data_IF_314924387164
#
_entry.id   IF_314924387164
#
_cell.length_a   1.000
_cell.length_b   1.000
_cell.length_c   1.000
_cell.angle_alpha   90.00
_cell.angle_beta   90.00
_cell.angle_gamma   90.00
#
_symmetry.space_group_name_H-M   'P 1'
#
loop_
_entity.id
_entity.type
_entity.pdbx_description
1 polymer ?
#
# COMPACT_ATOMS: atom_id res chain seq x y z
N UNK A 1 -15.14 -31.78 -22.19
CA UNK A 1 -15.05 -30.74 -21.28
C UNK A 1 -14.24 -29.03 -22.19
N UNK A 2 -13.22 -29.07 -22.62
CA UNK A 2 -12.46 -28.45 -23.44
C UNK A 2 -13.67 -27.16 -23.97
N UNK A 3 -14.53 -27.90 -25.27
CA UNK A 3 -15.84 -27.04 -25.83
C UNK A 3 -16.13 -26.54 -24.92
N UNK A 4 -16.85 -26.88 -23.98
CA UNK A 4 -18.41 -26.15 -22.79
C UNK A 4 -17.51 -25.17 -21.66
N UNK A 5 -16.16 -25.03 -21.14
CA UNK A 5 -15.27 -23.97 -20.70
C UNK A 5 -15.40 -22.93 -21.81
N UNK A 6 -14.95 -23.32 -23.20
CA UNK A 6 -14.81 -22.61 -24.27
C UNK A 6 -16.19 -21.42 -24.31
N UNK A 7 -16.87 -22.11 -24.54
CA UNK A 7 -18.27 -21.35 -24.51
C UNK A 7 -19.07 -20.40 -23.33
N UNK A 8 -18.16 -20.94 -22.59
CA UNK A 8 -18.56 -20.21 -20.99
C UNK A 8 -17.74 -19.00 -21.10
N UNK A 9 -16.37 -19.08 -21.26
CA UNK A 9 -15.44 -18.06 -21.57
C UNK A 9 -15.69 -17.17 -22.33
N UNK A 10 -16.06 -17.53 -23.55
CA UNK A 10 -16.65 -16.80 -24.61
C UNK A 10 -17.99 -16.03 -24.45
N UNK A 11 -18.64 -16.33 -23.61
CA UNK A 11 -19.86 -15.43 -23.48
C UNK A 11 -19.87 -14.68 -22.11
N UNK A 12 -18.78 -15.18 -21.17
CA UNK A 12 -18.50 -14.07 -19.86
C UNK A 12 -17.78 -13.14 -20.64
N UNK A 13 -16.50 -13.46 -21.50
CA UNK A 13 -15.95 -12.47 -22.34
C UNK A 13 -16.81 -10.93 -22.92
N UNK A 14 -17.89 -11.88 -23.90
CA UNK A 14 -19.01 -10.92 -24.42
C UNK A 14 -19.65 -10.07 -23.59
N UNK A 15 -20.06 -10.45 -22.69
CA UNK A 15 -20.81 -10.08 -21.78
C UNK A 15 -19.75 -8.42 -20.85
N UNK A 16 -18.77 -8.57 -20.50
CA UNK A 16 -17.67 -7.77 -20.12
C UNK A 16 -17.01 -6.82 -21.19
N UNK A 17 -17.24 -7.72 -22.27
CA UNK A 17 -16.41 -6.45 -23.16
C UNK A 17 -17.51 -5.16 -23.64
N UNK A 18 -19.19 -5.94 -23.61
CA UNK A 18 -20.20 -5.10 -23.85
C UNK A 18 -20.51 -3.81 -22.55
N UNK A 19 -20.09 -4.29 -21.28
CA UNK A 19 -19.69 -3.52 -19.86
C UNK A 19 -18.87 -2.37 -20.14
N UNK A 20 -17.48 -2.88 -20.69
CA UNK A 20 -17.13 -1.71 -20.96
C UNK A 20 -16.98 -0.77 -21.56
N UNK A 21 -17.44 -1.66 -23.04
CA UNK A 21 -17.83 -0.17 -23.92
C UNK A 21 -19.32 0.92 -22.94
N UNK A 22 -20.14 0.44 -22.35
CA UNK A 22 -20.95 1.18 -22.15
C UNK A 22 -19.94 1.92 -20.73
N UNK A 23 -19.16 1.67 -19.77
CA UNK A 23 -18.71 2.81 -19.04
C UNK A 23 -17.60 3.27 -19.62
N UNK A 24 -17.29 3.47 -20.71
CA UNK A 24 -16.30 3.89 -21.96
C UNK A 24 -17.45 5.07 -22.47
N UNK A 25 -18.46 5.23 -22.88
CA UNK A 25 -19.24 5.91 -23.24
C UNK A 25 -20.26 6.64 -22.50
N UNK A 26 -19.98 6.30 -21.13
CA UNK A 26 -20.73 7.16 -19.90
C UNK A 26 -20.00 8.14 -19.55
N UNK A 27 -18.16 7.57 -19.35
CA UNK A 27 -17.40 8.46 -19.46
C UNK A 27 -17.28 9.73 -20.31
N UNK A 28 -17.18 9.08 -21.95
CA UNK A 28 -17.24 10.23 -22.92
C UNK A 28 -18.12 11.25 -22.55
N UNK A 29 -19.77 10.55 -22.34
CA UNK A 29 -20.39 11.58 -22.38
C UNK A 29 -20.74 12.51 -21.10
N UNK A 30 -20.12 12.16 -19.93
CA UNK A 30 -19.88 12.88 -18.54
C UNK A 30 -18.82 14.68 -19.21
N UNK A 31 -17.87 13.76 -19.46
CA UNK A 31 -16.80 14.25 -20.19
C UNK A 31 -17.60 15.57 -21.37
N UNK A 32 -18.00 15.27 -22.15
CA UNK A 32 -19.01 16.12 -23.11
C UNK A 32 -19.78 17.11 -22.38
N UNK A 33 -20.63 16.41 -21.27
CA UNK A 33 -21.83 17.32 -20.49
C UNK A 33 -20.87 18.47 -19.96
N UNK A 34 -19.77 18.24 -18.78
CA UNK A 34 -18.71 19.41 -18.76
C UNK A 34 -18.09 20.57 -19.63
N UNK A 35 -17.78 19.86 -20.81
CA UNK A 35 -17.35 21.18 -21.98
C UNK A 35 -19.24 22.04 -22.12
N UNK A 36 -20.31 21.06 -22.08
CA UNK A 36 -21.63 22.05 -22.73
C UNK A 36 -21.71 22.74 -21.49
N UNK A 37 -21.44 22.14 -20.24
CA UNK A 37 -22.00 23.20 -18.97
C UNK A 37 -20.79 24.49 -18.96
N UNK A 38 -19.55 24.62 -19.21
CA UNK A 38 -18.63 25.40 -19.16
C UNK A 38 -18.69 26.36 -20.59
N UNK A 39 -18.98 25.67 -21.60
CA UNK A 39 -19.66 27.13 -22.99
C UNK A 39 -20.98 26.95 -22.72
N UNK A 40 -21.91 26.73 -21.82
CA UNK A 40 -23.02 27.96 -20.88
C UNK A 40 -24.45 26.76 -21.91
N UNK A 41 -24.55 25.87 -22.28
CA UNK A 41 -25.16 25.33 -23.31
C UNK A 41 -26.15 23.97 -22.15
N UNK A 42 -26.81 24.52 -21.58
CA UNK A 42 -27.70 24.14 -20.26
C UNK A 42 -28.70 22.97 -20.97
N UNK A 43 -29.29 23.19 -22.29
CA UNK A 43 -30.13 22.51 -22.78
C UNK A 43 -29.68 20.94 -23.23
N UNK A 44 -28.21 21.06 -23.97
CA UNK A 44 -27.35 19.45 -23.93
C UNK A 44 -27.12 18.86 -22.61
N UNK A 45 -26.73 19.63 -21.98
CA UNK A 45 -26.16 19.59 -20.64
C UNK A 45 -27.38 18.21 -19.85
N UNK A 46 -28.31 18.83 -20.05
CA UNK A 46 -29.62 18.36 -19.81
C UNK A 46 -30.11 17.06 -20.48
N UNK A 47 -30.24 16.99 -21.50
CA UNK A 47 -30.46 15.73 -22.38
C UNK A 47 -29.53 15.01 -21.76
N UNK A 48 -28.21 15.21 -21.80
CA UNK A 48 -26.73 14.24 -21.67
C UNK A 48 -27.08 13.96 -19.76
N UNK A 49 -27.51 14.58 -18.94
CA UNK A 49 -27.81 13.88 -17.54
C UNK A 49 -28.75 13.29 -17.38
N UNK A 50 -29.86 13.47 -17.51
CA UNK A 50 -31.31 12.99 -17.54
C UNK A 50 -31.94 12.25 -18.68
N UNK A 51 -30.89 12.18 -19.77
CA UNK A 51 -31.44 11.01 -20.88
C UNK A 51 -30.75 10.38 -20.77
N UNK A 52 -29.37 10.25 -22.05
CA UNK A 52 -28.24 9.27 -22.49
C UNK A 52 -27.87 8.58 -21.41
N UNK A 53 -27.26 9.82 -20.05
CA UNK A 53 -26.81 8.97 -18.86
C UNK A 53 -27.38 8.08 -18.04
N UNK A 54 -28.27 8.40 -17.84
CA UNK A 54 -29.37 7.35 -17.26
C UNK A 54 -29.83 6.28 -17.62
N UNK A 55 -29.88 6.53 -19.28
CA UNK A 55 -30.19 5.14 -20.19
C UNK A 55 -29.21 4.58 -19.91
N UNK A 56 -27.64 4.96 -19.97
CA UNK A 56 -26.90 3.89 -20.04
C UNK A 56 -26.20 3.53 -18.98
N UNK A 57 -26.74 3.99 -17.70
CA UNK A 57 -26.46 3.51 -16.40
C UNK A 57 -27.48 2.42 -15.86
N UNK A 58 -28.46 2.38 -16.30
CA UNK A 58 -29.69 1.62 -16.68
C UNK A 58 -28.88 0.49 -17.02
N UNK A 59 -28.65 0.48 -18.72
CA UNK A 59 -28.25 -0.46 -18.98
C UNK A 59 -26.91 -1.45 -18.47
N UNK A 60 -25.80 -0.56 -18.07
CA UNK A 60 -25.01 -0.90 -17.31
C UNK A 60 -25.63 -1.86 -15.88
N UNK A 61 -26.26 -1.18 -15.26
CA UNK A 61 -26.98 -2.51 -14.68
C UNK A 61 -27.67 -3.66 -14.76
N UNK A 62 -28.04 -3.46 -16.03
CA UNK A 62 -28.62 -4.81 -16.49
C UNK A 62 -27.65 -5.82 -17.27
N UNK A 63 -26.54 -5.61 -17.60
CA UNK A 63 -25.45 -6.10 -18.37
C UNK A 63 -24.71 -6.26 -16.27
N UNK A 64 -24.28 -5.76 -15.81
CA UNK A 64 -23.89 -6.13 -14.17
C UNK A 64 -25.07 -7.60 -13.87
N UNK A 65 -25.73 -7.41 -13.87
CA UNK A 65 -26.98 -8.51 -13.52
C UNK A 65 -26.92 -9.70 -14.32
N UNK A 66 -26.65 -9.62 -15.25
CA UNK A 66 -26.24 -10.62 -16.54
C UNK A 66 -25.11 -11.19 -15.96
N UNK A 67 -23.91 -10.54 -15.81
CA UNK A 67 -22.67 -10.81 -15.69
C UNK A 67 -23.12 -11.56 -14.40
N UNK A 68 -23.14 -11.45 -12.78
CA UNK A 68 -23.50 -12.05 -12.33
C UNK A 68 -23.99 -13.46 -12.02
N UNK A 69 -24.96 -13.40 -12.92
CA UNK A 69 -25.79 -14.78 -13.80
C UNK A 69 -25.43 -15.61 -14.43
N UNK A 70 -24.18 -15.73 -14.72
CA UNK A 70 -23.49 -15.99 -16.04
C UNK A 70 -22.05 -16.85 -15.01
N UNK A 71 -21.77 -15.91 -14.62
CA UNK A 71 -20.62 -16.30 -13.13
C UNK A 71 -21.49 -16.78 -11.99
N UNK A 72 -22.61 -17.41 -12.06
CA UNK A 72 -22.94 -18.05 -10.48
C UNK A 72 -22.08 -19.36 -10.10
N UNK A 73 -22.24 -19.81 -11.24
CA UNK A 73 -21.50 -21.51 -11.21
C UNK A 73 -19.44 -21.24 -10.96
N UNK A 74 -19.22 -19.98 -10.52
CA UNK A 74 -18.12 -19.74 -10.72
C UNK A 74 -17.21 -19.22 -11.76
N UNK A 75 -16.57 -17.48 -11.74
CA UNK A 75 -15.86 -16.73 -12.98
C UNK A 75 -14.71 -17.53 -13.61
N UNK A 76 -14.63 -17.48 -14.69
CA UNK A 76 -13.28 -17.81 -15.09
C UNK A 76 -12.47 -16.44 -16.12
N UNK A 77 -13.48 -15.26 -15.69
CA UNK A 77 -13.03 -14.23 -16.03
C UNK A 77 -12.83 -12.81 -14.89
N UNK A 78 -11.99 -12.47 -14.44
CA UNK A 78 -11.71 -11.44 -13.13
C UNK A 78 -12.55 -10.49 -13.91
N UNK A 79 -12.90 -9.68 -13.94
CA UNK A 79 -13.17 -7.99 -14.08
C UNK A 79 -12.45 -7.04 -13.18
N UNK A 80 -12.60 -7.09 -12.22
CA UNK A 80 -12.11 -6.66 -11.10
C UNK A 80 -11.00 -6.44 -10.70
N UNK A 81 -10.55 -5.73 -10.39
CA UNK A 81 -8.78 -5.48 -9.41
C UNK A 81 -9.53 -5.41 -8.09
N UNK A 82 -9.12 -6.88 -6.63
CA UNK A 82 -9.03 -7.47 -5.44
C UNK A 82 -7.68 -6.69 -4.71
N UNK A 83 -8.01 -6.70 -3.82
CA UNK A 83 -6.68 -6.56 -2.48
C UNK A 83 -5.34 -7.57 -2.73
N UNK A 84 -6.30 -8.91 -3.30
CA UNK A 84 -5.10 -10.47 -3.94
C UNK A 84 -4.16 -9.69 -5.20
N UNK A 85 -5.14 -9.21 -5.89
CA UNK A 85 -4.22 -8.67 -7.12
C UNK A 85 -3.11 -7.83 -7.44
N UNK A 86 -3.63 -6.65 -6.18
CA UNK A 86 -2.71 -6.06 -6.17
C UNK A 86 -1.81 -6.41 -4.99
N UNK A 87 -2.09 -7.24 -4.31
CA UNK A 87 -0.59 -8.21 -3.01
C UNK A 87 -0.14 -8.84 -3.59
N UNK A 88 -0.20 -9.13 -5.57
CA UNK A 88 0.69 -10.44 -5.90
C UNK A 88 1.72 -9.46 -6.88
N UNK A 89 0.92 -8.20 -7.42
CA UNK A 89 2.04 -7.63 -8.17
C UNK A 89 2.98 -7.08 -7.10
N UNK A 90 3.06 -6.27 -6.19
CA UNK A 90 3.58 -5.90 -5.02
C UNK A 90 4.45 -6.58 -4.45
N UNK A 91 3.85 -7.90 -4.26
CA UNK A 91 4.76 -8.87 -3.57
C UNK A 91 5.83 -9.37 -4.86
N UNK A 92 5.75 -9.48 -6.33
CA UNK A 92 6.49 -9.74 -7.17
C UNK A 92 8.04 -8.39 -6.77
N UNK A 93 7.32 -7.29 -7.08
CA UNK A 93 7.62 -6.04 -7.77
C UNK A 93 9.44 -6.25 -5.89
N UNK A 94 8.58 -5.96 -4.76
CA UNK A 94 9.09 -6.30 -3.79
C UNK A 94 10.05 -6.98 -3.29
N UNK A 95 9.90 -8.62 -4.02
CA UNK A 95 10.20 -9.55 -2.99
C UNK A 95 9.79 -9.90 -1.90
N UNK A 96 8.87 -9.18 -1.05
CA UNK A 96 8.00 -9.72 -0.11
C UNK A 96 6.84 -10.60 -0.45
N UNK A 97 7.06 -12.08 0.20
CA UNK A 97 5.89 -12.99 0.40
C UNK A 97 4.26 -12.53 0.37
N UNK A 98 3.61 -12.88 -0.58
CA UNK A 98 2.03 -12.78 -0.68
C UNK A 98 1.39 -13.17 0.91
N UNK A 99 1.39 -13.91 1.51
CA UNK A 99 1.51 -14.43 2.62
C UNK A 99 1.66 -13.55 3.82
N UNK A 100 2.77 -12.47 3.87
CA UNK A 100 3.08 -11.45 4.35
C UNK A 100 2.20 -10.17 4.25
N UNK A 101 2.03 -9.95 3.02
CA UNK A 101 1.27 -8.38 2.60
C UNK A 101 0.05 -9.19 3.13
N UNK A 102 -0.56 -10.07 3.08
CA UNK A 102 -2.15 -10.64 3.50
C UNK A 102 -2.23 -10.82 4.81
N UNK A 103 -1.05 -10.74 5.45
CA UNK A 103 -1.46 -10.82 6.81
C UNK A 103 -1.50 -9.47 8.08
N UNK A 104 -2.95 -9.44 8.76
CA UNK A 104 -3.43 -8.82 9.10
C UNK A 104 -2.45 -7.59 10.24
N UNK A 105 -2.82 -6.50 10.25
CA UNK A 105 -1.85 -6.13 10.81
C UNK A 105 -1.87 -6.23 12.14
N UNK A 106 -3.04 -5.97 12.93
CA UNK A 106 -3.59 -6.45 14.42
C UNK A 106 -3.10 -7.83 14.83
N UNK A 107 -2.84 -8.78 13.89
CA UNK A 107 -2.38 -10.03 14.50
C UNK A 107 -0.95 -9.97 13.89
N UNK A 108 -0.46 -9.50 13.36
CA UNK A 108 1.12 -9.24 13.48
C UNK A 108 1.64 -8.78 14.84
N UNK A 109 1.00 -7.34 15.00
CA UNK A 109 1.15 -7.16 16.51
C UNK A 109 1.00 -7.52 17.96
N UNK A 110 0.04 -8.35 17.67
CA UNK A 110 0.01 -9.74 19.25
C UNK A 110 1.26 -10.58 19.13
N UNK A 111 1.85 -10.43 17.66
CA UNK A 111 3.15 -11.68 17.79
C UNK A 111 4.34 -11.05 18.00
N UNK A 112 4.65 -9.48 18.36
CA UNK A 112 5.44 -8.92 18.18
C UNK A 112 7.15 -9.37 19.06
N UNK A 113 6.77 -9.92 20.22
CA UNK A 113 7.71 -10.16 21.05
C UNK A 113 8.21 -11.78 20.69
N UNK A 114 7.41 -12.53 20.40
CA UNK A 114 7.30 -13.98 20.15
C UNK A 114 8.38 -13.85 18.54
N UNK A 115 8.43 -13.15 17.46
CA UNK A 115 8.81 -12.70 16.70
C UNK A 115 10.27 -12.08 16.83
N UNK A 116 10.33 -11.00 17.95
CA UNK A 116 11.70 -10.65 18.05
C UNK A 116 12.67 -12.08 18.83
N UNK A 117 11.70 -12.47 19.69
CA UNK A 117 12.49 -13.38 20.32
C UNK A 117 13.38 -14.79 19.78
N UNK A 118 12.57 -14.83 18.49
CA UNK A 118 12.96 -15.81 17.28
C UNK A 118 15.01 -15.81 17.22
N UNK A 119 15.29 -14.48 16.76
CA UNK A 119 16.91 -14.12 16.96
C UNK A 119 17.20 -13.25 17.73
N UNK A 120 16.41 -12.53 18.48
CA UNK A 120 16.86 -11.66 20.01
C UNK A 120 17.12 -12.64 21.24
N UNK A 121 18.19 -12.76 21.93
CA UNK A 121 18.15 -14.20 22.80
C UNK A 121 18.54 -13.53 24.18
N UNK A 122 17.46 -13.66 25.43
CA UNK A 122 17.73 -13.25 26.83
C UNK A 122 17.47 -11.79 27.51
N UNK A 123 17.20 -10.65 25.93
CA UNK A 123 16.58 -9.20 25.90
C UNK A 123 15.36 -9.06 26.85
N UNK A 124 14.26 -10.22 27.29
CA UNK A 124 12.86 -9.84 27.38
C UNK A 124 12.43 -8.38 27.91
N UNK A 125 13.29 -7.43 28.77
CA UNK A 125 12.70 -6.39 29.49
C UNK A 125 12.71 -5.65 28.00
N UNK A 126 13.90 -5.45 27.59
CA UNK A 126 13.91 -4.45 26.15
C UNK A 126 12.79 -4.62 24.91
N UNK A 127 12.52 -5.85 24.73
CA UNK A 127 11.94 -6.36 24.02
C UNK A 127 10.35 -6.16 23.71
N UNK A 128 9.65 -6.46 25.32
CA UNK A 128 8.65 -5.88 26.04
C UNK A 128 8.29 -4.61 25.77
N UNK A 129 9.34 -3.87 26.10
CA UNK A 129 8.96 -2.65 25.78
C UNK A 129 8.97 -1.56 25.14
N UNK A 130 10.10 -2.37 23.82
CA UNK A 130 9.38 -2.12 22.43
C UNK A 130 8.34 -2.62 21.95
N UNK A 131 7.86 -3.64 22.32
CA UNK A 131 6.54 -4.49 21.36
C UNK A 131 5.05 -3.06 21.87
N UNK A 132 5.34 -2.85 23.39
CA UNK A 132 4.36 -2.09 23.96
C UNK A 132 4.57 -0.76 22.92
N UNK A 133 5.47 -0.09 23.21
CA UNK A 133 5.53 1.32 22.41
C UNK A 133 5.18 1.09 20.80
N UNK A 134 5.22 -0.05 19.86
CA UNK A 134 4.94 -0.11 18.60
C UNK A 134 3.42 -0.40 18.37
N UNK A 135 3.12 -1.01 19.50
CA UNK A 135 1.42 -1.28 19.72
C UNK A 135 0.69 -0.17 20.01
N UNK A 136 1.13 1.28 20.90
CA UNK A 136 0.64 1.95 21.30
C UNK A 136 1.11 3.06 19.41
N UNK A 137 1.83 2.63 19.25
CA UNK A 137 1.91 3.82 17.47
C UNK A 137 0.75 3.63 16.18
N UNK A 138 0.43 2.25 16.42
CA UNK A 138 -0.31 1.68 15.81
C UNK A 138 -1.83 1.87 16.11
N UNK A 139 -1.48 2.18 17.16
CA UNK A 139 -3.44 2.16 17.90
C UNK A 139 -3.72 3.49 17.56
N UNK A 140 -2.68 4.17 17.29
CA UNK A 140 -2.92 5.54 17.21
C UNK A 140 -3.03 6.92 18.28
N UNK A 141 -2.41 5.89 19.70
CA UNK A 141 -2.49 6.53 21.21
C UNK A 141 -1.24 7.94 21.35
N UNK A 142 -0.60 7.60 20.21
CA UNK A 142 0.74 8.47 20.05
C UNK A 142 0.59 9.70 19.09
N UNK A 143 1.15 10.51 19.78
CA UNK A 143 1.42 11.71 19.07
C UNK A 143 2.07 11.70 17.39
N UNK A 144 1.08 12.18 16.03
CA UNK A 144 1.47 12.14 14.92
C UNK A 144 2.51 12.75 14.49
N UNK A 145 2.66 14.05 14.71
CA UNK A 145 3.97 14.72 15.13
C UNK A 145 5.27 14.11 15.41
N UNK A 146 4.98 12.39 16.47
CA UNK A 146 6.56 12.18 16.94
C UNK A 146 6.58 10.47 15.96
N UNK A 147 8.05 10.46 16.34
CA UNK A 147 8.31 9.20 15.29
C UNK A 147 7.36 7.73 16.25
N UNK A 148 7.37 6.59 15.40
CA UNK A 148 6.91 5.52 15.73
C UNK A 148 6.92 5.04 17.23
N UNK A 149 8.91 5.45 17.73
CA UNK A 149 9.14 4.72 18.38
C UNK A 149 10.35 5.77 18.52
N UNK A 150 11.21 5.81 19.89
CA UNK A 150 12.50 6.78 20.25
C UNK A 150 13.47 5.73 21.26
N UNK A 151 14.35 5.34 21.04
CA UNK A 151 14.65 4.25 22.30
C UNK A 151 15.92 4.36 22.24
N UNK A 152 16.46 4.70 23.00
CA UNK A 152 17.96 4.44 23.55
C UNK A 152 18.49 2.62 24.32
N UNK A 153 19.59 2.08 23.14
CA UNK A 153 19.70 1.14 23.86
C UNK A 153 21.14 0.87 24.71
N UNK A 154 20.64 0.74 25.62
CA UNK A 154 22.41 1.30 26.53
C UNK A 154 22.94 0.03 27.46
N UNK A 155 23.93 -0.71 27.46
CA UNK A 155 24.62 -2.05 27.84
C UNK A 155 25.77 -2.21 27.47
N UNK A 156 26.75 -3.50 27.71
CA UNK A 156 27.92 -3.73 26.98
C UNK A 156 28.21 -4.19 25.50
N UNK A 157 29.18 -4.27 25.07
CA UNK A 157 29.21 -4.26 23.53
C UNK A 157 29.07 -6.20 22.90
N UNK A 158 28.26 -6.33 22.12
CA UNK A 158 27.66 -7.91 21.59
C UNK A 158 26.88 -8.78 22.33
N UNK A 159 25.69 -7.92 23.31
CA UNK A 159 24.55 -8.18 23.74
C UNK A 159 23.38 -8.48 23.19
N UNK A 160 23.17 -7.82 21.62
CA UNK A 160 22.45 -7.91 20.62
C UNK A 160 21.81 -6.71 20.85
N UNK A 161 22.33 -5.59 21.29
CA UNK A 161 21.74 -4.44 20.61
C UNK A 161 21.03 -4.34 18.98
N UNK A 162 22.24 -3.96 18.22
CA UNK A 162 21.98 -4.04 16.94
C UNK A 162 21.06 -4.89 16.62
N UNK A 163 21.21 -6.57 16.38
CA UNK A 163 20.58 -7.01 16.18
C UNK A 163 18.91 -7.20 16.46
N UNK A 164 18.64 -6.68 17.98
CA UNK A 164 17.32 -6.04 17.89
C UNK A 164 16.99 -5.30 17.31
N UNK A 165 17.83 -4.45 16.67
CA UNK A 165 17.42 -2.85 15.97
C UNK A 165 17.11 -3.96 14.67
N UNK A 166 17.88 -4.31 13.81
CA UNK A 166 17.47 -5.06 13.08
C UNK A 166 16.25 -6.59 12.76
N UNK A 167 16.30 -6.90 14.11
CA UNK A 167 15.19 -7.78 13.92
C UNK A 167 13.66 -6.80 14.06
N UNK A 168 14.03 -5.56 14.56
CA UNK A 168 12.50 -4.98 14.58
C UNK A 168 12.75 -4.30 13.27
N UNK A 169 13.60 -3.80 12.13
CA UNK A 169 13.18 -3.20 10.94
C UNK A 169 12.35 -4.56 10.31
N UNK A 170 13.21 -5.83 10.11
CA UNK A 170 12.65 -6.95 9.53
C UNK A 170 11.30 -7.35 9.97
N UNK A 171 10.55 -6.65 11.68
CA UNK A 171 9.66 -7.05 11.67
C UNK A 171 8.70 -6.11 11.02
N UNK A 172 9.00 -4.90 11.25
CA UNK A 172 8.09 -3.89 10.70
C UNK A 172 8.05 -3.47 9.26
N UNK A 173 9.31 -3.75 8.85
CA UNK A 173 9.13 -3.47 7.16
C UNK A 173 9.33 -4.58 6.63
N UNK A 174 9.43 -6.01 6.85
CA UNK A 174 9.85 -6.97 6.15
C UNK A 174 11.08 -7.18 5.46
N UNK A 175 11.80 -6.12 5.86
CA UNK A 175 13.39 -6.41 5.32
C UNK A 175 14.22 -5.54 6.19
N UNK A 176 15.46 -6.57 6.83
CA UNK A 176 16.16 -6.18 7.56
C UNK A 176 17.40 -4.88 7.19
N UNK A 177 17.10 -4.96 5.91
CA UNK A 177 17.77 -3.60 5.37
C UNK A 177 17.10 -2.43 5.34
N UNK A 178 15.98 -2.59 5.82
CA UNK A 178 15.31 -1.18 6.35
C UNK A 178 15.60 -0.67 7.41
N UNK A 179 16.94 0.10 7.50
CA UNK A 179 17.35 0.35 8.65
C UNK A 179 18.55 1.56 7.95
N UNK A 180 18.39 2.63 8.37
CA UNK A 180 19.69 3.27 8.44
C UNK A 180 20.45 3.28 9.54
N UNK A 181 21.95 2.83 9.15
CA UNK A 181 23.02 3.10 9.72
C UNK A 181 23.64 3.98 9.98
N UNK A 182 24.07 5.27 11.21
CA UNK A 182 24.90 6.04 11.02
C UNK A 182 25.99 5.53 12.65
N UNK A 183 27.36 5.76 12.17
CA UNK A 183 28.18 5.58 12.97
C UNK A 183 28.40 6.58 13.72
N UNK A 184 28.31 7.21 14.76
CA UNK A 184 28.54 8.48 15.87
C UNK A 184 29.92 8.56 15.87
N UNK A 185 30.54 7.46 15.52
CA UNK A 185 32.02 8.07 15.63
C UNK A 185 32.98 8.68 14.51
N UNK A 186 32.37 8.55 13.46
CA UNK A 186 32.35 9.65 12.37
C UNK A 186 31.93 11.09 12.75
N UNK A 187 31.05 11.37 13.87
CA UNK A 187 30.41 12.66 14.07
C UNK A 187 30.75 13.48 15.18
N UNK A 188 32.05 13.12 15.35
CA UNK A 188 32.34 14.00 17.25
C UNK A 188 32.80 14.86 17.43
N UNK A 189 32.87 15.39 15.79
CA UNK A 189 34.14 16.93 15.60
C UNK A 189 32.72 18.11 14.87
N UNK A 190 32.98 19.47 15.45
CA UNK A 190 31.57 20.13 15.17
C UNK A 190 31.34 20.37 13.53
N UNK A 191 32.34 20.63 12.90
CA UNK A 191 32.02 20.43 11.53
C UNK A 191 31.47 18.93 10.53
N UNK A 192 31.99 18.10 10.99
CA UNK A 192 31.07 16.50 10.55
C UNK A 192 30.15 16.40 10.88
N UNK A 193 29.24 17.12 11.77
CA UNK A 193 27.66 17.24 11.73
C UNK A 193 27.02 17.74 10.59
N UNK A 194 27.25 18.71 9.96
CA UNK A 194 27.27 19.43 8.57
C UNK A 194 27.39 18.27 7.29
N UNK A 195 28.14 17.27 7.35
CA UNK A 195 27.33 16.17 6.23
C UNK A 195 25.96 15.37 6.26
N UNK A 196 25.68 15.50 8.00
CA UNK A 196 24.71 14.57 8.04
C UNK A 196 23.20 15.56 7.84
N UNK A 197 22.92 16.56 8.15
CA UNK A 197 22.43 17.92 7.76
C UNK A 197 22.18 18.46 7.07
N UNK A 198 23.63 18.75 6.10
CA UNK A 198 23.98 19.53 4.82
C UNK A 198 24.50 21.00 5.30
N UNK A 199 25.52 21.27 4.54
CA UNK A 199 26.28 22.70 4.55
C UNK A 199 25.44 23.64 4.85
N UNK A 200 25.59 24.68 5.57
CA UNK A 200 25.25 25.93 4.98
C UNK A 200 25.52 26.50 4.25
N UNK A 201 24.74 27.56 3.55
CA UNK A 201 25.16 28.37 2.31
C UNK A 201 26.74 28.57 2.17
N UNK A 202 27.36 28.30 1.42
CA UNK A 202 28.72 29.13 1.13
C UNK A 202 30.09 27.90 1.83
N UNK A 203 29.50 26.67 2.31
CA UNK A 203 29.99 26.06 2.57
C UNK A 203 30.50 24.53 1.87
N UNK A 204 31.47 23.64 1.67
CA UNK A 204 31.67 22.55 0.76
C UNK A 204 30.71 21.36 1.20
N UNK A 205 29.88 20.85 0.40
CA UNK A 205 28.81 20.21 0.30
C UNK A 205 27.40 20.50 0.43
N UNK A 206 27.38 22.14 0.50
CA UNK A 206 25.88 22.50 0.55
C UNK A 206 25.24 22.26 -0.98
N UNK A 207 25.69 21.82 -2.01
CA UNK A 207 24.60 20.88 -3.21
C UNK A 207 24.52 19.98 -2.85
N UNK A 208 24.97 18.87 -1.98
CA UNK A 208 25.20 17.84 -2.10
C UNK A 208 24.55 16.80 -0.75
N UNK A 209 23.38 17.50 0.00
CA UNK A 209 22.67 17.11 1.13
C UNK A 209 23.08 16.41 2.21
N UNK A 210 22.54 16.19 3.47
CA UNK A 210 23.11 15.31 4.38
C UNK A 210 22.46 14.22 3.71
N UNK A 211 23.46 13.12 4.36
CA UNK A 211 23.49 11.70 3.88
C UNK A 211 22.16 11.17 4.62
#
# INVERSE_FOLDING_TARGET
>A
ENKKLRLRWEGEKSVIEKIRKIKTDIEQLKIQSEQYEKEGNLDKVAQIRYGSLVELQKDLEKQNAELRRVQEKGSLLKEEVDDQDIAEVVAKWTKIPLSKLMEGETEKLVHVEASLKKRVVGQDEAIDLIADCIRRSRTGLNDPNRPSGSFIFVGPTGVGKTELAKSLAEFLFDDENAMIRIDMSEYMEKFTVSRLIGAPPGYVGYEEGGQ
#
